data_IF_995757122722
#
_entry.id   IF_995757122722
#
_cell.length_a   1.000
_cell.length_b   1.000
_cell.length_c   1.000
_cell.angle_alpha   90.00
_cell.angle_beta   90.00
_cell.angle_gamma   90.00
#
_symmetry.space_group_name_H-M   'P 1'
#
loop_
_entity.id
_entity.type
_entity.pdbx_description
1 polymer ?
#
# COMPACT_ATOMS: atom_id res chain seq x y z
N UNK A 1 29.27 1.64 -24.97
CA UNK A 1 28.41 1.54 -24.58
C UNK A 1 27.50 2.90 -24.63
N UNK A 2 26.69 2.91 -26.08
CA UNK A 2 26.21 4.06 -26.30
C UNK A 2 24.84 4.32 -26.04
N UNK A 3 24.14 5.96 -25.95
CA UNK A 3 22.53 6.54 -24.56
C UNK A 3 21.64 5.62 -25.76
N UNK A 4 21.63 4.84 -26.72
CA UNK A 4 20.38 4.09 -27.52
C UNK A 4 20.22 3.22 -26.29
N UNK A 5 21.42 2.24 -26.29
CA UNK A 5 20.97 0.95 -25.51
C UNK A 5 20.30 1.30 -24.12
N UNK A 6 20.68 2.83 -23.59
CA UNK A 6 19.56 2.99 -22.32
C UNK A 6 18.23 3.16 -22.22
N UNK A 7 17.96 3.80 -23.65
CA UNK A 7 16.70 4.06 -24.33
C UNK A 7 15.94 2.69 -24.55
N UNK A 8 16.77 1.84 -25.35
CA UNK A 8 16.15 0.54 -25.58
C UNK A 8 15.20 -0.34 -23.69
N UNK A 9 16.74 0.01 -23.35
CA UNK A 9 15.99 -1.14 -21.95
C UNK A 9 15.16 0.01 -21.13
N UNK A 10 15.11 1.05 -21.33
CA UNK A 10 13.75 1.76 -20.57
C UNK A 10 12.43 1.69 -21.18
N UNK A 11 12.60 1.58 -22.58
CA UNK A 11 11.28 0.96 -22.95
C UNK A 11 10.38 -0.48 -23.06
N UNK A 12 11.82 -1.56 -22.80
CA UNK A 12 11.53 -2.73 -22.34
C UNK A 12 11.28 -2.94 -21.13
N UNK A 13 11.49 -1.87 -19.90
CA UNK A 13 11.39 -2.08 -18.86
C UNK A 13 9.73 -1.94 -18.47
N UNK A 14 9.31 -0.37 -19.54
CA UNK A 14 7.85 -0.22 -19.39
C UNK A 14 7.07 -0.80 -20.19
N UNK A 15 7.22 -1.79 -21.24
CA UNK A 15 6.29 -2.73 -22.48
C UNK A 15 6.51 -3.70 -20.79
N UNK A 16 7.34 -3.99 -20.15
CA UNK A 16 7.16 -5.29 -19.03
C UNK A 16 6.25 -5.21 -17.93
N UNK A 17 6.13 -3.69 -17.66
CA UNK A 17 5.79 -3.25 -16.26
C UNK A 17 3.83 -3.08 -17.15
N UNK A 18 3.88 -2.49 -18.11
CA UNK A 18 2.47 -2.34 -19.08
C UNK A 18 1.35 -3.77 -19.05
N UNK A 19 2.82 -4.83 -19.24
CA UNK A 19 2.19 -6.47 -19.45
C UNK A 19 1.73 -6.84 -18.27
N UNK A 20 2.16 -7.04 -17.25
CA UNK A 20 2.45 -7.35 -15.85
C UNK A 20 1.08 -6.40 -15.16
N UNK A 21 0.92 -4.71 -15.38
CA UNK A 21 -0.37 -4.62 -15.04
C UNK A 21 -1.35 -4.93 -15.58
N UNK A 22 -1.53 -5.09 -17.26
CA UNK A 22 -2.68 -5.53 -17.68
C UNK A 22 -2.77 -6.75 -17.72
N UNK A 23 -1.73 -7.91 -17.20
CA UNK A 23 -2.51 -9.65 -16.43
C UNK A 23 -2.58 -9.28 -15.43
N UNK A 24 -2.48 -8.34 -14.63
CA UNK A 24 -2.91 -8.57 -13.22
C UNK A 24 -4.46 -7.47 -12.82
N UNK A 25 -4.62 -6.31 -14.21
CA UNK A 25 -6.28 -5.98 -14.40
C UNK A 25 -7.25 -6.57 -14.74
N UNK A 26 -6.53 -8.03 -15.48
CA UNK A 26 -7.34 -8.85 -16.23
C UNK A 26 -7.55 -10.31 -14.97
N UNK A 27 -6.27 -10.38 -14.26
CA UNK A 27 -6.63 -11.26 -12.77
C UNK A 27 -7.76 -10.36 -11.96
N UNK A 28 -8.05 -9.22 -11.58
CA UNK A 28 -9.07 -8.32 -10.84
C UNK A 28 -10.02 -8.30 -11.32
N UNK A 29 -10.23 -8.33 -12.29
CA UNK A 29 -11.84 -8.12 -13.16
C UNK A 29 -11.78 -9.92 -13.24
N UNK A 30 -11.27 -10.66 -13.41
CA UNK A 30 -11.66 -12.18 -13.46
C UNK A 30 -12.24 -12.49 -11.62
N UNK A 31 -11.18 -12.13 -10.71
CA UNK A 31 -11.45 -11.74 -8.96
C UNK A 31 -12.84 -11.26 -8.93
N UNK A 32 -13.22 -9.91 -10.00
CA UNK A 32 -14.24 -9.01 -8.91
C UNK A 32 -15.71 -9.61 -9.60
N UNK A 33 -15.41 -10.60 -10.34
CA UNK A 33 -16.50 -10.95 -11.30
C UNK A 33 -16.68 -12.43 -10.51
N UNK A 34 -15.74 -12.84 -9.79
CA UNK A 34 -15.90 -14.33 -8.68
C UNK A 34 -16.89 -13.84 -7.96
N UNK A 35 -15.88 -12.58 -7.45
CA UNK A 35 -16.21 -11.76 -6.03
C UNK A 35 -17.91 -11.03 -6.31
N UNK A 36 -18.33 -10.97 -7.32
CA UNK A 36 -19.74 -10.02 -7.61
C UNK A 36 -20.97 -10.79 -7.12
N UNK A 37 -20.61 -12.51 -6.82
CA UNK A 37 -21.33 -13.46 -5.92
C UNK A 37 -21.58 -13.34 -4.51
N UNK A 38 -20.51 -12.32 -4.00
CA UNK A 38 -20.02 -12.40 -2.93
C UNK A 38 -20.44 -10.49 -2.05
N UNK A 39 -21.40 -9.84 -2.56
CA UNK A 39 -21.34 -8.79 -2.12
C UNK A 39 -20.75 -8.59 -0.64
N UNK A 40 -20.09 -7.46 0.19
CA UNK A 40 -19.29 -7.37 0.60
C UNK A 40 -17.88 -7.63 1.29
N UNK A 41 -16.56 -6.81 0.32
CA UNK A 41 -15.68 -6.92 1.09
C UNK A 41 -15.24 -5.47 0.91
N UNK A 42 -15.16 -4.57 1.43
CA UNK A 42 -14.43 -3.05 1.91
C UNK A 42 -13.66 -2.79 0.99
N UNK A 43 -13.85 -1.03 0.39
CA UNK A 43 -12.87 -0.43 0.45
C UNK A 43 -11.60 -0.49 -0.45
N UNK A 44 -11.46 -1.29 -1.33
CA UNK A 44 -10.14 -1.34 -2.39
C UNK A 44 -10.14 0.37 -2.70
N UNK A 45 -9.72 1.36 -1.82
CA UNK A 45 -9.40 2.54 -2.34
C UNK A 45 -8.07 2.71 -3.64
N UNK A 46 -8.05 2.09 -4.41
CA UNK A 46 -7.25 2.10 -5.54
C UNK A 46 -6.42 3.85 -5.84
N UNK A 47 -5.67 3.54 -5.23
CA UNK A 47 -4.91 5.61 -5.90
C UNK A 47 -4.65 4.82 -7.24
N UNK A 48 -5.07 5.82 -8.60
CA UNK A 48 -4.67 5.67 -9.64
C UNK A 48 -2.86 5.20 -10.00
N UNK A 49 -2.61 5.50 -11.44
CA UNK A 49 -1.54 5.08 -11.54
C UNK A 49 -0.90 5.64 -11.04
N UNK A 50 0.53 5.39 -10.23
CA UNK A 50 1.69 6.78 -9.45
C UNK A 50 1.67 7.77 -10.57
N UNK A 51 1.86 9.38 -10.27
CA UNK A 51 2.10 9.91 -11.28
C UNK A 51 3.33 10.14 -11.91
N UNK A 52 3.28 10.56 -12.74
CA UNK A 52 4.42 10.18 -13.91
C UNK A 52 4.71 11.57 -14.14
N UNK A 53 6.02 11.40 -15.00
CA UNK A 53 6.15 12.53 -15.52
C UNK A 53 5.06 13.21 -16.65
N UNK A 54 4.71 12.26 -17.29
CA UNK A 54 3.09 12.73 -18.28
C UNK A 54 2.23 13.40 -17.35
N UNK A 55 1.90 13.53 -16.48
CA UNK A 55 1.18 14.11 -15.29
C UNK A 55 1.31 15.71 -15.70
N UNK A 56 2.67 16.33 -15.72
CA UNK A 56 2.98 17.56 -16.03
C UNK A 56 3.24 17.62 -17.27
N UNK A 57 2.80 16.94 -18.38
CA UNK A 57 3.23 17.25 -20.04
C UNK A 57 2.10 18.60 -20.25
N UNK A 58 0.32 18.20 -19.81
CA UNK A 58 -0.74 19.26 -20.23
C UNK A 58 -0.39 20.80 -19.95
N UNK A 59 0.87 20.84 -18.63
CA UNK A 59 1.13 21.98 -18.52
C UNK A 59 1.89 23.13 -19.62
N UNK A 60 2.56 22.04 -20.56
CA UNK A 60 3.64 22.63 -21.39
C UNK A 60 2.49 23.60 -22.43
N UNK A 61 1.50 23.72 -22.62
CA UNK A 61 0.19 23.87 -23.16
C UNK A 61 0.07 25.45 -22.67
N UNK A 62 0.22 25.36 -21.59
CA UNK A 62 0.68 27.24 -20.95
C UNK A 62 1.84 28.13 -21.72
N UNK A 63 2.48 27.41 -22.46
CA UNK A 63 3.49 27.99 -23.35
C UNK A 63 3.19 28.40 -24.58
N UNK A 64 2.07 28.00 -25.55
CA UNK A 64 1.48 27.93 -26.55
C UNK A 64 1.07 29.61 -26.90
N UNK A 65 0.69 29.85 -25.99
CA UNK A 65 0.97 31.74 -26.60
C UNK A 65 2.43 32.48 -27.03
N UNK A 66 3.47 31.58 -26.57
CA UNK A 66 5.18 31.62 -27.17
C UNK A 66 5.19 31.05 -27.83
N UNK A 67 4.36 29.63 -28.59
CA UNK A 67 4.57 29.44 -29.86
C UNK A 67 3.76 30.38 -30.79
N UNK A 68 2.39 30.68 -30.24
CA UNK A 68 1.54 31.15 -31.39
C UNK A 68 2.26 32.75 -31.81
N UNK A 69 3.08 33.32 -30.90
CA UNK A 69 3.59 34.67 -30.94
C UNK A 69 5.33 34.50 -32.05
N UNK A 70 5.25 32.95 -31.66
CA UNK A 70 6.59 32.63 -33.16
C UNK A 70 5.99 32.80 -34.25
N UNK A 71 5.01 31.66 -34.23
CA UNK A 71 4.43 31.80 -35.28
C UNK A 71 3.57 33.16 -36.63
N UNK A 72 2.82 33.89 -35.93
CA UNK A 72 2.66 35.59 -36.12
C UNK A 72 3.32 36.56 -35.91
N UNK A 73 4.68 36.05 -36.38
CA UNK A 73 6.26 36.98 -36.24
C UNK A 73 6.30 38.14 -35.54
N UNK A 74 5.31 38.14 -34.80
CA UNK A 74 5.42 39.03 -33.50
C UNK A 74 6.54 39.11 -32.26
N UNK A 75 7.36 37.94 -32.97
CA UNK A 75 8.83 37.60 -31.99
C UNK A 75 9.76 37.94 -32.58
N UNK A 76 10.87 38.98 -31.80
CA UNK A 76 11.92 40.05 -32.51
C UNK A 76 12.77 38.68 -32.37
N UNK A 77 13.67 38.28 -33.97
CA UNK A 77 14.06 37.18 -34.42
C UNK A 77 13.66 35.93 -33.96
N UNK A 78 12.80 35.10 -34.67
CA UNK A 78 11.87 33.79 -34.43
C UNK A 78 13.11 32.97 -34.06
N UNK A 79 14.38 32.91 -35.01
CA UNK A 79 14.88 31.77 -34.76
C UNK A 79 15.75 31.30 -33.27
N UNK A 80 15.89 32.48 -32.54
CA UNK A 80 16.41 32.53 -31.46
C UNK A 80 15.14 32.14 -30.13
N UNK A 81 14.32 32.52 -30.81
CA UNK A 81 12.86 32.26 -29.86
C UNK A 81 12.65 31.07 -29.90
N UNK A 82 12.43 30.00 -31.38
CA UNK A 82 12.23 29.26 -31.44
C UNK A 82 13.10 27.90 -31.15
N UNK A 83 14.30 28.44 -30.80
CA UNK A 83 15.43 27.65 -30.52
C UNK A 83 15.29 27.74 -29.23
N UNK A 84 15.38 28.77 -28.35
CA UNK A 84 14.71 29.01 -26.42
C UNK A 84 13.42 27.76 -26.24
N UNK A 85 12.53 27.98 -27.16
CA UNK A 85 11.44 27.33 -26.81
C UNK A 85 11.43 25.94 -27.17
N UNK A 86 12.31 25.36 -27.83
CA UNK A 86 12.58 23.60 -28.48
C UNK A 86 13.13 23.64 -27.05
N UNK A 87 14.46 24.36 -26.32
CA UNK A 87 15.58 24.22 -25.30
C UNK A 87 14.51 23.98 -24.17
N UNK A 88 13.87 24.70 -23.82
CA UNK A 88 12.95 24.68 -22.53
C UNK A 88 12.09 23.66 -22.72
N UNK A 89 11.26 23.26 -23.32
CA UNK A 89 10.50 22.48 -23.27
C UNK A 89 11.44 20.87 -23.43
N UNK A 90 12.32 21.19 -23.59
CA UNK A 90 13.29 20.00 -23.32
C UNK A 90 13.74 19.37 -22.18
N UNK A 91 14.30 20.81 -21.58
CA UNK A 91 14.70 21.29 -20.53
C UNK A 91 13.90 20.81 -19.33
N UNK A 92 12.27 20.97 -19.58
CA UNK A 92 11.25 20.83 -18.65
C UNK A 92 10.99 19.38 -18.47
N UNK A 93 10.61 18.91 -19.47
CA UNK A 93 10.35 17.24 -20.06
C UNK A 93 11.55 16.84 -19.55
N UNK A 94 12.63 17.24 -19.39
CA UNK A 94 13.87 16.51 -19.08
C UNK A 94 13.57 16.35 -17.33
N UNK A 95 13.68 17.57 -16.76
CA UNK A 95 13.42 17.44 -14.97
C UNK A 95 12.23 17.14 -14.44
N UNK A 96 11.30 17.45 -15.08
CA UNK A 96 9.88 16.97 -14.32
C UNK A 96 10.01 15.06 -14.99
N UNK A 97 10.40 14.28 -15.52
CA UNK A 97 10.44 12.81 -15.75
C UNK A 97 11.58 12.45 -14.57
N UNK A 98 12.52 13.08 -14.43
CA UNK A 98 13.52 12.85 -13.16
C UNK A 98 12.99 13.33 -12.22
N UNK A 99 12.14 13.71 -11.54
CA UNK A 99 11.62 14.34 -10.46
C UNK A 99 10.99 13.32 -9.63
N UNK A 100 10.04 12.01 -10.49
CA UNK A 100 9.50 11.17 -9.93
C UNK A 100 10.63 9.99 -9.65
N UNK A 101 11.99 9.93 -9.89
CA UNK A 101 13.11 9.03 -9.27
C UNK A 101 13.76 9.95 -8.35
N UNK A 102 13.25 8.83 -7.28
CA UNK A 102 13.65 10.00 -5.91
C UNK A 102 15.30 10.05 -6.22
N UNK A 103 16.02 8.79 -6.79
CA UNK A 103 17.72 9.14 -7.09
C UNK A 103 18.02 9.93 -7.95
N UNK A 104 17.44 10.25 -8.82
CA UNK A 104 17.69 11.30 -10.33
C UNK A 104 17.45 12.27 -9.77
N UNK A 105 16.15 12.76 -9.18
CA UNK A 105 15.71 14.09 -8.48
C UNK A 105 17.23 14.67 -7.76
N UNK A 106 17.64 14.02 -6.78
CA UNK A 106 19.06 14.24 -5.97
C UNK A 106 20.19 14.57 -7.04
N UNK A 107 20.48 14.34 -7.90
CA UNK A 107 21.36 14.56 -8.68
C UNK A 107 21.77 15.64 -9.71
N UNK A 108 23.13 16.31 -9.16
CA UNK A 108 23.85 17.40 -9.38
C UNK A 108 23.21 17.72 -10.88
N UNK A 109 23.00 16.72 -11.74
CA UNK A 109 22.72 17.10 -13.03
C UNK A 109 21.24 16.88 -13.20
N UNK A 110 20.00 16.77 -12.13
CA UNK A 110 19.25 17.65 -12.45
C UNK A 110 18.83 18.97 -11.65
N UNK A 111 19.62 19.28 -10.76
CA UNK A 111 20.25 20.84 -9.92
C UNK A 111 20.39 21.64 -10.78
N UNK A 112 21.76 21.55 -11.82
CA UNK A 112 21.92 21.88 -13.14
C UNK A 112 20.96 22.47 -14.07
N UNK A 113 20.00 21.79 -14.46
CA UNK A 113 18.69 21.55 -15.77
C UNK A 113 17.94 22.44 -14.73
N UNK A 114 17.94 22.83 -13.80
CA UNK A 114 16.80 23.33 -13.40
C UNK A 114 17.85 25.02 -13.38
N UNK A 115 18.86 24.95 -13.07
CA UNK A 115 19.73 26.50 -13.20
C UNK A 115 19.55 26.83 -14.68
N UNK A 116 19.79 25.85 -15.23
CA UNK A 116 19.87 26.39 -16.96
C UNK A 116 18.80 26.71 -17.74
N UNK A 117 17.51 25.93 -16.81
CA UNK A 117 16.27 26.16 -17.29
C UNK A 117 15.56 27.53 -16.74
N UNK A 118 16.62 27.58 -15.27
CA UNK A 118 15.70 29.31 -14.80
C UNK A 118 16.48 30.45 -15.56
N UNK A 119 17.45 30.11 -15.85
CA UNK A 119 18.37 31.24 -17.27
C UNK A 119 17.97 31.51 -18.10
N UNK A 120 17.23 30.32 -19.03
CA UNK A 120 16.59 29.99 -20.08
C UNK A 120 15.51 30.92 -20.41
N UNK A 121 14.47 30.76 -19.07
CA UNK A 121 13.18 31.78 -18.64
C UNK A 121 13.63 32.90 -18.46
N UNK A 122 14.63 33.47 -17.80
CA UNK A 122 14.86 34.64 -17.38
C UNK A 122 15.24 35.48 -18.94
N UNK A 123 16.42 35.01 -19.72
CA UNK A 123 16.88 35.55 -20.86
C UNK A 123 15.43 35.48 -21.70
N UNK A 124 15.12 34.80 -21.97
CA UNK A 124 13.46 34.96 -22.66
C UNK A 124 12.36 35.35 -22.15
N UNK A 125 12.34 35.76 -20.97
CA UNK A 125 11.48 36.60 -20.45
C UNK A 125 11.57 38.50 -20.56
N UNK A 126 13.03 38.76 -20.22
CA UNK A 126 13.42 40.15 -20.33
C UNK A 126 13.63 40.27 -21.87
N UNK A 127 14.26 39.14 -22.71
CA UNK A 127 14.21 39.67 -24.18
C UNK A 127 12.73 39.52 -25.01
N UNK A 128 11.65 38.85 -24.85
CA UNK A 128 10.31 39.13 -25.30
C UNK A 128 9.19 39.67 -24.55
N UNK A 129 9.23 39.49 -23.08
CA UNK A 129 8.10 39.72 -22.80
C UNK A 129 6.89 39.00 -22.75
N UNK A 130 5.85 39.55 -22.79
CA UNK A 130 4.24 39.16 -22.67
C UNK A 130 3.91 37.76 -22.64
N UNK A 131 3.64 36.92 -23.52
CA UNK A 131 3.26 35.11 -22.72
C UNK A 131 4.66 34.90 -22.62
N UNK A 132 5.75 34.75 -22.86
CA UNK A 132 7.04 34.29 -22.59
C UNK A 132 7.33 34.55 -21.26
N UNK A 133 6.52 35.26 -20.54
CA UNK A 133 6.33 35.58 -19.18
C UNK A 133 5.92 34.10 -18.01
N UNK A 134 5.11 33.16 -18.89
CA UNK A 134 4.39 31.86 -18.27
C UNK A 134 5.33 30.79 -18.35
N UNK A 135 6.58 31.28 -19.00
CA UNK A 135 7.43 29.95 -18.46
C UNK A 135 7.97 30.13 -16.93
N UNK A 136 7.77 31.21 -15.78
CA UNK A 136 7.74 31.38 -14.63
C UNK A 136 6.92 30.26 -14.04
N UNK A 137 5.90 30.31 -14.23
CA UNK A 137 4.49 28.95 -13.48
C UNK A 137 5.57 27.79 -14.01
N UNK A 138 5.65 27.44 -15.34
CA UNK A 138 6.01 25.93 -15.49
C UNK A 138 7.61 26.25 -14.99
N UNK A 139 8.40 26.87 -14.54
CA UNK A 139 10.06 26.51 -14.12
C UNK A 139 9.38 26.10 -11.88
N UNK A 140 8.08 27.10 -12.30
CA UNK A 140 7.71 26.52 -10.34
C UNK A 140 7.43 25.16 -10.34
N UNK A 141 6.62 25.01 -10.99
CA UNK A 141 6.00 23.58 -11.04
C UNK A 141 7.09 22.15 -11.48
N UNK A 142 8.35 22.66 -12.13
CA UNK A 142 9.89 21.60 -12.24
C UNK A 142 10.49 21.50 -10.87
N UNK A 143 10.30 22.85 -10.45
CA UNK A 143 11.36 23.56 -8.96
C UNK A 143 10.41 22.55 -7.82
N UNK A 144 8.95 22.97 -7.78
CA UNK A 144 7.85 22.02 -7.09
C UNK A 144 8.56 20.63 -7.02
N UNK A 145 8.18 19.95 -8.69
CA UNK A 145 8.63 18.34 -8.56
C UNK A 145 9.84 18.30 -7.69
N UNK A 146 10.74 18.87 -8.35
CA UNK A 146 12.26 18.78 -7.43
C UNK A 146 12.71 18.42 -6.55
N UNK A 147 12.27 19.66 -5.59
CA UNK A 147 12.54 20.45 -4.51
C UNK A 147 11.34 19.86 -3.49
N UNK A 148 11.13 18.40 -3.06
CA UNK A 148 10.19 18.24 -2.15
C UNK A 148 11.08 18.35 -0.88
N UNK A 149 10.75 19.34 0.23
CA UNK A 149 11.21 19.01 1.68
C UNK A 149 10.65 20.64 2.12
N UNK A 150 11.20 20.83 3.48
CA UNK A 150 11.36 21.71 4.51
C UNK A 150 11.73 22.88 3.60
N UNK A 151 12.45 23.00 3.04
CA UNK A 151 12.93 24.40 2.08
C UNK A 151 12.27 24.88 1.24
N UNK A 152 10.95 24.28 0.84
CA UNK A 152 10.26 24.51 -0.64
C UNK A 152 9.47 25.92 -0.26
N UNK A 153 9.14 26.16 0.65
CA UNK A 153 8.51 27.35 1.17
C UNK A 153 9.32 28.31 0.86
N UNK A 154 10.39 27.99 1.53
CA UNK A 154 11.69 29.59 1.13
C UNK A 154 11.84 29.22 -0.65
N UNK A 155 12.23 28.80 -0.55
CA UNK A 155 12.51 28.34 -2.37
C UNK A 155 11.50 28.84 -2.95
N UNK A 156 10.43 28.59 -3.16
CA UNK A 156 9.12 28.75 -4.08
C UNK A 156 8.49 30.15 -3.37
N UNK A 157 8.84 30.70 -2.59
CA UNK A 157 8.55 32.34 -2.19
C UNK A 157 10.03 32.78 -2.85
N UNK A 158 11.05 32.78 -2.72
CA UNK A 158 12.12 33.31 -3.54
C UNK A 158 11.86 33.33 -5.38
N UNK A 159 11.31 32.37 -5.46
CA UNK A 159 11.15 31.98 -6.85
C UNK A 159 10.09 32.67 -7.39
N UNK A 160 9.40 33.16 -6.33
CA UNK A 160 8.05 33.95 -6.64
C UNK A 160 7.91 35.48 -6.99
N UNK A 161 8.60 36.14 -6.08
CA UNK A 161 9.08 36.98 -5.36
C UNK A 161 10.21 37.55 -7.06
N UNK A 162 11.37 36.80 -7.53
CA UNK A 162 12.00 36.94 -8.57
C UNK A 162 11.18 36.95 -10.18
N UNK A 163 10.38 35.99 -9.84
CA UNK A 163 9.62 35.76 -11.00
C UNK A 163 8.21 37.43 -11.39
N UNK A 164 8.08 37.03 -9.94
CA UNK A 164 7.06 38.89 -9.90
C UNK A 164 8.30 40.01 -10.29
N UNK A 165 9.28 40.09 -9.77
CA UNK A 165 10.37 41.19 -10.30
C UNK A 165 10.76 41.01 -12.00
N UNK A 166 11.46 40.17 -12.13
CA UNK A 166 11.39 40.28 -13.59
C UNK A 166 10.25 40.49 -14.67
N UNK A 167 8.87 40.23 -14.21
CA UNK A 167 7.64 40.11 -14.62
C UNK A 167 7.41 41.98 -14.62
N UNK A 168 7.59 42.64 -13.42
CA UNK A 168 6.95 43.89 -13.42
C UNK A 168 8.61 44.85 -14.20
N UNK A 169 9.54 44.33 -14.42
CA UNK A 169 10.40 45.33 -15.66
C UNK A 169 9.73 45.13 -17.02
N UNK A 170 9.00 44.20 -17.54
CA UNK A 170 8.91 44.18 -18.46
C UNK A 170 7.14 44.05 -18.79
N UNK A 171 6.36 43.75 -17.70
CA UNK A 171 4.80 44.38 -18.31
C UNK A 171 4.07 44.99 -17.48
N UNK A 172 4.81 45.70 -16.07
CA UNK A 172 4.05 46.57 -15.19
C UNK A 172 3.26 45.36 -14.20
N UNK A 173 2.65 46.03 -13.24
CA UNK A 173 2.44 45.69 -11.79
C UNK A 173 1.14 44.16 -11.68
N UNK A 174 0.38 44.86 -13.74
CA UNK A 174 -0.54 43.06 -13.37
C UNK A 174 -0.26 42.07 -13.67
N UNK A 175 1.16 41.72 -14.99
CA UNK A 175 2.14 40.92 -15.52
C UNK A 175 2.93 40.74 -13.94
N UNK A 176 3.46 41.29 -13.09
CA UNK A 176 4.33 41.11 -11.93
C UNK A 176 3.54 40.05 -10.73
N UNK A 177 2.15 40.85 -10.60
CA UNK A 177 1.24 39.45 -9.48
C UNK A 177 0.82 38.64 -9.64
N UNK A 178 0.44 38.23 -11.37
CA UNK A 178 -0.11 37.69 -11.40
C UNK A 178 0.65 36.36 -12.10
N UNK A 179 1.79 36.71 -12.42
CA UNK A 179 3.05 35.86 -13.05
C UNK A 179 3.46 35.08 -11.23
N UNK A 180 3.75 36.10 -10.70
CA UNK A 180 4.51 35.77 -9.43
C UNK A 180 3.57 34.96 -8.25
N UNK A 181 2.24 35.19 -8.25
CA UNK A 181 1.26 34.37 -7.28
C UNK A 181 1.30 33.02 -8.43
N UNK A 182 1.21 32.45 -10.04
CA UNK A 182 0.83 31.65 -10.65
C UNK A 182 2.40 30.50 -10.02
N UNK A 183 3.28 31.58 -9.97
CA UNK A 183 5.19 30.58 -9.97
C UNK A 183 4.71 30.18 -8.57
N UNK A 184 4.47 31.25 -7.42
CA UNK A 184 4.46 30.60 -6.14
C UNK A 184 3.21 29.26 -6.02
N UNK A 185 2.16 28.98 -6.70
CA UNK A 185 1.28 28.01 -6.31
C UNK A 185 1.28 26.78 -7.64
N UNK A 186 2.01 27.20 -8.22
CA UNK A 186 2.37 25.93 -9.26
C UNK A 186 3.55 25.59 -8.54
N UNK A 187 4.11 26.00 -8.06
CA UNK A 187 5.76 25.41 -7.07
C UNK A 187 4.58 24.24 -5.52
N UNK A 188 4.27 25.53 -5.03
CA UNK A 188 3.40 24.69 -4.10
C UNK A 188 2.53 23.26 -3.88
N UNK A 189 1.83 23.87 -5.29
CA UNK A 189 1.11 22.65 -5.15
C UNK A 189 1.27 21.31 -5.78
N UNK A 190 2.26 21.23 -6.59
CA UNK A 190 2.67 20.26 -7.34
C UNK A 190 3.34 19.73 -6.52
N UNK A 191 4.37 20.44 -5.34
CA UNK A 191 5.53 19.53 -4.37
C UNK A 191 4.11 18.83 -3.07
N UNK A 192 3.26 19.78 -2.75
CA UNK A 192 1.97 18.89 -2.08
C UNK A 192 1.26 17.56 -2.41
N UNK A 193 1.31 18.16 -3.85
CA UNK A 193 0.14 16.50 -4.75
C UNK A 193 1.63 15.56 -4.45
N UNK A 194 2.61 16.02 -4.85
CA UNK A 194 3.42 14.11 -4.73
C UNK A 194 4.14 14.02 -3.75
N UNK A 195 4.08 15.24 -2.95
CA UNK A 195 4.54 15.51 -1.17
C UNK A 195 3.87 13.80 -0.47
N UNK A 196 2.37 14.46 -1.07
CA UNK A 196 0.84 13.48 -0.40
C UNK A 196 1.32 12.25 -0.75
N UNK A 197 1.40 12.11 -2.14
CA UNK A 197 1.31 10.87 -2.67
C UNK A 197 2.44 9.95 -2.13
N UNK A 198 3.94 10.44 -2.51
CA UNK A 198 4.39 9.66 -1.43
C UNK A 198 4.85 9.02 0.03
N UNK A 199 4.05 10.15 0.60
CA UNK A 199 3.77 9.61 1.95
C UNK A 199 3.23 9.00 1.89
N UNK A 200 2.00 8.38 1.45
CA UNK A 200 0.85 7.90 1.32
C UNK A 200 1.30 6.61 0.84
N UNK A 201 2.03 6.22 -0.17
CA UNK A 201 2.88 5.00 -0.43
C UNK A 201 3.31 4.89 0.54
N UNK A 202 4.64 5.38 1.26
CA UNK A 202 5.58 4.87 2.24
C UNK A 202 5.22 4.24 3.81
N UNK A 203 3.71 4.95 3.92
CA UNK A 203 2.62 4.74 4.72
C UNK A 203 2.09 3.06 4.57
N UNK A 204 1.49 2.75 3.57
CA UNK A 204 1.18 1.92 2.59
C UNK A 204 1.87 0.63 2.75
N UNK A 205 3.53 0.95 2.36
CA UNK A 205 4.35 0.03 2.31
C UNK A 205 4.71 -0.29 3.66
N UNK A 206 4.63 0.94 4.95
CA UNK A 206 5.30 0.08 5.78
C UNK A 206 3.75 -0.51 6.64
N UNK A 207 2.90 -0.25 6.66
CA UNK A 207 1.77 -0.91 7.11
C UNK A 207 1.77 -2.58 6.66
N UNK A 208 1.71 -2.31 4.93
CA UNK A 208 1.96 -4.22 4.58
C UNK A 208 3.11 -4.76 5.79
N UNK A 209 4.05 -4.09 5.82
CA UNK A 209 5.54 -4.19 7.00
C UNK A 209 5.18 -4.91 8.03
N UNK A 210 4.52 -3.92 8.83
CA UNK A 210 3.97 -4.56 10.01
C UNK A 210 3.15 -5.74 10.23
N UNK A 211 2.10 -5.54 9.30
CA UNK A 211 1.06 -7.30 9.05
C UNK A 211 1.87 -7.87 9.00
N UNK A 212 2.39 -7.80 7.97
CA UNK A 212 3.44 -9.78 7.36
C UNK A 212 4.77 -9.72 8.84
N UNK A 213 4.54 -8.80 9.54
CA UNK A 213 5.69 -9.20 10.93
C UNK A 213 4.96 -9.55 12.13
N UNK A 214 3.48 -8.73 12.18
CA UNK A 214 2.58 -9.58 13.17
C UNK A 214 2.18 -10.90 13.16
N UNK A 215 1.67 -11.20 11.99
CA UNK A 215 1.80 -12.70 11.10
C UNK A 215 2.72 -13.71 11.58
N UNK A 216 4.21 -13.01 11.30
CA UNK A 216 5.29 -13.86 11.82
C UNK A 216 5.04 -13.91 13.35
N UNK A 217 5.57 -12.79 13.82
CA UNK A 217 5.15 -12.95 14.96
C UNK A 217 4.53 -14.10 15.94
N UNK A 218 3.04 -14.10 15.24
CA UNK A 218 2.07 -14.81 16.01
C UNK A 218 2.37 -16.03 15.81
N UNK A 219 2.29 -16.41 14.42
CA UNK A 219 3.13 -17.80 14.17
C UNK A 219 4.21 -18.25 14.94
N UNK A 220 5.26 -17.75 15.31
CA UNK A 220 6.30 -17.94 16.04
C UNK A 220 5.64 -18.06 17.43
N UNK A 221 5.40 -17.32 18.12
CA UNK A 221 4.35 -17.58 19.26
C UNK A 221 3.49 -18.98 19.55
N UNK A 222 2.40 -19.20 18.38
CA UNK A 222 1.89 -20.43 18.26
C UNK A 222 2.99 -21.45 18.13
N UNK A 223 3.70 -21.72 17.38
CA UNK A 223 4.87 -22.96 17.39
C UNK A 223 5.32 -23.35 18.67
N UNK A 224 5.56 -21.99 19.58
CA UNK A 224 6.21 -22.18 20.86
C UNK A 224 5.31 -23.06 22.00
N UNK A 225 3.87 -22.34 21.93
CA UNK A 225 2.80 -22.48 22.74
C UNK A 225 2.55 -24.45 22.38
N UNK A 226 2.05 -24.23 20.99
CA UNK A 226 2.43 -26.02 20.46
C UNK A 226 3.43 -27.13 21.33
N UNK A 227 4.81 -26.37 21.27
CA UNK A 227 5.88 -26.80 21.40
C UNK A 227 5.78 -27.54 22.66
N UNK A 228 5.54 -26.12 23.70
CA UNK A 228 5.49 -26.81 25.29
C UNK A 228 4.42 -27.20 25.92
N UNK A 229 3.24 -26.99 25.08
CA UNK A 229 2.14 -28.32 25.51
C UNK A 229 2.65 -29.74 24.95
N UNK A 230 3.02 -30.07 23.64
CA UNK A 230 3.28 -31.44 23.19
C UNK A 230 4.45 -31.42 24.01
N UNK A 231 5.62 -30.84 24.20
CA UNK A 231 6.51 -31.53 25.12
C UNK A 231 6.94 -32.04 26.75
N UNK A 232 5.78 -31.08 27.49
CA UNK A 232 4.74 -31.38 28.74
C UNK A 232 4.41 -32.92 28.53
N UNK A 233 3.28 -33.07 27.80
CA UNK A 233 2.34 -34.08 27.63
C UNK A 233 3.27 -34.91 27.37
N UNK A 234 4.17 -34.83 26.18
CA UNK A 234 5.38 -36.06 26.06
C UNK A 234 6.47 -36.59 27.18
N UNK A 235 6.73 -35.83 27.91
CA UNK A 235 7.15 -36.31 29.24
C UNK A 235 6.42 -36.64 30.25
N UNK A 236 5.36 -35.98 30.38
CA UNK A 236 4.44 -37.34 31.38
C UNK A 236 4.12 -38.31 31.13
N UNK A 237 3.88 -38.78 29.54
CA UNK A 237 4.21 -39.93 29.20
C UNK A 237 4.61 -40.56 29.17
N UNK A 238 6.05 -40.34 28.66
CA UNK A 238 7.28 -41.20 28.74
C UNK A 238 7.14 -41.84 30.93
N UNK A 239 7.32 -41.07 31.80
CA UNK A 239 7.84 -40.68 32.50
C UNK A 239 6.40 -42.13 33.40
N UNK A 240 4.90 -41.63 33.35
CA UNK A 240 4.03 -43.16 33.22
C UNK A 240 4.67 -44.17 32.84
N UNK A 241 4.60 -44.54 31.60
CA UNK A 241 5.22 -45.26 31.14
C UNK A 241 6.39 -46.07 31.83
N UNK A 242 6.92 -45.76 32.03
CA UNK A 242 7.89 -46.39 33.26
C UNK A 242 7.93 -46.84 34.66
N UNK A 243 6.85 -46.05 34.93
CA UNK A 243 6.22 -46.52 36.03
C UNK A 243 5.34 -47.64 36.19
N UNK A 244 4.22 -47.62 34.95
CA UNK A 244 3.76 -48.83 34.63
C UNK A 244 4.90 -50.24 34.74
N UNK A 245 5.81 -49.85 33.78
CA UNK A 245 6.67 -50.59 33.54
C UNK A 245 7.44 -51.58 34.74
N UNK A 246 7.80 -50.78 35.56
CA UNK A 246 8.23 -50.75 36.89
C UNK A 246 7.39 -51.36 37.65
N UNK A 247 6.03 -51.06 37.76
CA UNK A 247 4.86 -51.92 38.20
C UNK A 247 4.46 -52.88 37.89
N UNK A 248 4.12 -53.49 36.80
CA UNK A 248 3.74 -54.51 35.83
C UNK A 248 4.21 -55.85 36.95
N UNK A 249 5.39 -56.14 37.19
CA UNK A 249 6.00 -57.45 38.01
C UNK A 249 5.47 -57.54 39.32
N UNK A 250 4.91 -56.91 39.93
CA UNK A 250 4.99 -56.51 41.43
C UNK A 250 3.10 -56.10 41.62
N UNK A 251 2.54 -55.50 40.97
CA UNK A 251 1.31 -54.65 41.30
C UNK A 251 0.71 -54.66 39.96
N UNK A 252 -0.10 -55.62 39.06
CA UNK A 252 -0.41 -55.29 37.85
C UNK A 252 -1.67 -54.11 37.82
N UNK A 253 -2.67 -54.13 38.76
CA UNK A 253 -3.95 -53.14 38.98
C UNK A 253 -2.99 -52.15 39.42
N UNK A 254 -1.82 -51.74 39.62
CA UNK A 254 -1.45 -50.18 39.94
C UNK A 254 -0.66 -50.02 38.54
N UNK A 255 -0.65 -50.97 37.44
CA UNK A 255 0.73 -50.62 36.62
C UNK A 255 -1.19 -50.34 35.28
N UNK A 256 -1.98 -50.87 35.52
CA UNK A 256 -3.06 -51.12 34.53
C UNK A 256 -3.75 -49.48 34.98
N UNK A 257 -3.50 -49.39 36.13
CA UNK A 257 -4.48 -47.65 36.20
C UNK A 257 -2.73 -46.28 35.81
N UNK A 258 -2.03 -46.55 35.51
CA UNK A 258 -1.20 -45.75 35.04
C UNK A 258 -1.04 -46.01 33.09
N UNK A 259 -1.49 -46.80 32.60
CA UNK A 259 -2.34 -47.06 31.49
C UNK A 259 -3.33 -46.27 31.39
N UNK A 260 -4.44 -46.10 31.68
CA UNK A 260 -5.74 -45.26 31.57
C UNK A 260 -5.26 -43.94 31.84
N UNK A 261 -4.42 -43.99 32.57
CA UNK A 261 -3.81 -42.39 33.09
C UNK A 261 -3.16 -41.86 31.70
N UNK A 262 -1.91 -42.89 31.00
CA UNK A 262 -1.61 -42.09 30.14
C UNK A 262 -2.81 -42.22 28.98
N UNK A 263 -3.80 -43.26 28.60
CA UNK A 263 -4.75 -42.71 27.36
C UNK A 263 -5.57 -41.46 27.70
N UNK A 264 -6.07 -41.62 29.31
CA UNK A 264 -6.44 -39.91 29.67
C UNK A 264 -5.69 -38.81 28.85
N UNK A 265 -4.39 -38.96 29.39
CA UNK A 265 -3.43 -37.60 29.04
C UNK A 265 -3.68 -37.38 27.46
N UNK A 266 -3.04 -38.79 26.64
CA UNK A 266 -3.33 -38.62 25.56
C UNK A 266 -4.49 -38.09 24.59
N UNK A 267 -5.33 -38.20 25.08
CA UNK A 267 -6.80 -37.88 24.72
C UNK A 267 -7.03 -36.23 25.06
N UNK A 268 -6.47 -36.17 26.10
CA UNK A 268 -6.94 -34.76 26.81
C UNK A 268 -5.76 -33.95 25.97
N UNK A 269 -4.57 -34.04 25.60
CA UNK A 269 -3.65 -33.50 24.90
C UNK A 269 -3.82 -33.02 22.94
N UNK A 270 -4.65 -34.44 22.45
CA UNK A 270 -5.23 -34.21 21.76
C UNK A 270 -6.51 -33.26 21.18
N UNK A 271 -7.20 -33.08 22.47
CA UNK A 271 -8.28 -32.04 22.12
C UNK A 271 -7.51 -30.54 22.46
N UNK A 272 -6.77 -29.97 22.95
CA UNK A 272 -6.10 -29.30 23.76
C UNK A 272 -5.64 -28.64 22.04
N UNK A 273 -4.60 -29.62 21.33
CA UNK A 273 -3.99 -29.50 20.36
C UNK A 273 -5.14 -28.89 18.98
N UNK A 274 -5.97 -29.38 19.64
CA UNK A 274 -7.75 -29.47 18.52
C UNK A 274 -7.59 -28.00 18.66
N UNK A 275 -8.44 -27.84 19.86
CA UNK A 275 -8.48 -26.45 20.13
C UNK A 275 -7.29 -25.38 19.51
N UNK A 276 -6.44 -25.55 19.78
CA UNK A 276 -5.31 -24.75 19.59
C UNK A 276 -4.83 -24.68 17.94
N UNK A 277 -4.65 -25.20 17.29
CA UNK A 277 -5.38 -25.54 15.95
C UNK A 277 -6.40 -24.83 15.20
N UNK A 278 -7.25 -25.44 15.74
CA UNK A 278 -8.55 -24.64 15.25
C UNK A 278 -8.21 -23.03 15.43
N UNK A 279 -7.54 -22.51 16.23
CA UNK A 279 -7.16 -21.02 16.56
C UNK A 279 -8.15 -20.48 17.11
N UNK A 280 -8.50 -21.34 18.04
CA UNK A 280 -9.86 -20.63 19.10
C UNK A 280 -10.79 -20.17 18.35
N UNK A 281 -11.31 -20.58 17.11
CA UNK A 281 -12.22 -20.60 16.40
C UNK A 281 -13.33 -20.59 17.38
N UNK A 282 -13.97 -19.00 17.59
CA UNK A 282 -14.64 -18.79 18.42
C UNK A 282 -16.28 -19.90 17.39
N UNK A 283 -16.34 -20.75 17.44
CA UNK A 283 -17.52 -22.07 16.87
C UNK A 283 -18.26 -21.25 16.52
N UNK A 284 -18.28 -20.74 15.36
CA UNK A 284 -19.62 -19.68 14.53
C UNK A 284 -20.88 -21.00 15.11
N UNK A 285 -21.90 -20.17 15.80
CA UNK A 285 -23.15 -21.15 16.15
C UNK A 285 -23.41 -21.90 15.85
N UNK A 286 -23.70 -22.12 14.06
CA UNK A 286 -24.00 -23.01 13.11
C UNK A 286 -22.63 -24.37 13.07
N UNK A 287 -21.64 -23.89 13.79
CA UNK A 287 -20.54 -24.73 13.41
C UNK A 287 -20.79 -25.86 14.86
N UNK A 288 -21.26 -25.12 15.94
CA UNK A 288 -21.24 -26.15 17.46
C UNK A 288 -22.82 -26.81 17.34
N UNK A 289 -23.66 -25.94 16.08
CA UNK A 289 -25.17 -27.04 16.12
C UNK A 289 -24.80 -27.94 15.43
N UNK A 290 -24.08 -28.00 14.20
CA UNK A 290 -23.81 -29.45 13.37
C UNK A 290 -23.27 -30.12 14.37
N UNK A 291 -22.26 -29.72 15.45
CA UNK A 291 -21.24 -30.80 15.69
C UNK A 291 -22.39 -31.70 17.19
N UNK A 292 -23.38 -30.59 18.10
CA UNK A 292 -24.36 -30.57 18.39
C UNK A 292 -25.23 -32.09 18.05
N UNK A 293 -25.76 -31.85 16.85
CA UNK A 293 -26.34 -32.87 16.09
C UNK A 293 -26.15 -34.17 16.12
N UNK A 294 -24.22 -34.06 15.53
CA UNK A 294 -24.16 -35.64 15.36
C UNK A 294 -23.75 -36.19 16.44
N UNK A 295 -23.52 -35.27 17.88
CA UNK A 295 -23.26 -36.05 18.68
C UNK A 295 -24.36 -36.58 19.90
N UNK A 296 -25.49 -35.90 19.67
CA UNK A 296 -26.49 -36.32 20.17
C UNK A 296 -27.49 -37.39 19.36
N UNK A 297 -27.13 -37.21 18.05
CA UNK A 297 -27.82 -38.95 17.22
C UNK A 297 -27.34 -39.89 17.61
N UNK A 298 -25.73 -39.24 17.95
CA UNK A 298 -24.65 -40.61 18.03
C UNK A 298 -25.16 -41.06 19.35
N UNK A 299 -25.68 -40.32 20.70
CA UNK A 299 -26.31 -40.56 21.75
C UNK A 299 -27.83 -41.13 21.49
N UNK A 300 -28.25 -41.78 20.47
CA UNK A 300 -30.25 -41.97 20.48
C UNK A 300 -30.66 -40.61 20.82
N UNK A 301 -30.27 -39.51 21.13
CA UNK A 301 -31.14 -38.60 21.21
C UNK A 301 -31.35 -38.07 19.89
N UNK A 302 -32.87 -37.47 19.54
CA UNK A 302 -33.25 -37.09 18.54
C UNK A 302 -33.26 -35.21 18.95
N UNK A 303 -32.50 -34.67 17.90
CA UNK A 303 -32.41 -33.22 18.38
C UNK A 303 -33.50 -32.51 17.10
N UNK A 304 -34.32 -31.72 17.75
CA UNK A 304 -35.40 -30.89 17.04
C UNK A 304 -33.94 -28.98 16.84
N UNK A 305 -34.21 -28.70 15.72
CA UNK A 305 -33.36 -27.31 15.26
C UNK A 305 -34.43 -26.69 14.74
N UNK A 306 -34.80 -25.40 15.46
CA UNK A 306 -35.23 -23.80 14.49
C UNK A 306 -34.31 -22.66 14.94
N UNK A 307 -33.54 -22.52 13.50
CA UNK A 307 -33.08 -20.93 13.47
C UNK A 307 -34.27 -19.76 13.06
N UNK A 308 -34.32 -19.06 14.16
CA UNK A 308 -34.96 -17.50 13.44
C UNK A 308 -33.81 -16.47 13.92
N UNK A 309 -33.86 -15.21 12.96
CA UNK A 309 -33.54 -14.08 13.56
C UNK A 309 -32.49 -13.74 12.40
N UNK A 310 -32.02 -12.66 12.81
CA UNK A 310 -30.76 -11.63 12.16
C UNK A 310 -29.28 -12.53 12.20
N UNK A 311 -28.69 -12.22 11.37
CA UNK A 311 -27.18 -12.28 11.96
C UNK A 311 -27.30 -11.70 13.77
N UNK A 312 -25.97 -12.71 14.38
CA UNK A 312 -25.29 -12.28 15.47
C UNK A 312 -24.32 -12.13 15.28
N UNK A 313 -23.93 -11.00 16.37
CA UNK A 313 -22.69 -10.16 16.64
C UNK A 313 -21.62 -11.54 16.77
N UNK A 314 -20.29 -11.28 16.43
CA UNK A 314 -19.43 -12.73 16.16
C UNK A 314 -19.21 -12.96 17.71
N UNK A 315 -19.00 -11.67 18.95
CA UNK A 315 -19.41 -12.20 20.08
C UNK A 315 -20.27 -13.07 20.92
N UNK A 316 -21.56 -12.60 20.61
CA UNK A 316 -22.56 -13.63 20.71
C UNK A 316 -22.67 -14.90 19.92
N UNK A 317 -22.15 -15.04 19.11
CA UNK A 317 -22.14 -16.24 18.16
C UNK A 317 -21.23 -17.40 19.16
N UNK A 318 -20.18 -16.34 19.59
CA UNK A 318 -19.17 -17.62 20.37
C UNK A 318 -19.82 -17.81 21.79
N UNK A 319 -20.24 -17.26 22.27
CA UNK A 319 -20.82 -17.55 23.59
C UNK A 319 -21.95 -18.14 23.82
N UNK A 320 -22.86 -18.13 22.77
CA UNK A 320 -23.78 -19.28 22.58
C UNK A 320 -23.64 -20.46 21.82
N UNK A 321 -22.10 -20.39 20.96
CA UNK A 321 -21.62 -21.94 20.37
C UNK A 321 -20.92 -22.59 21.89
N UNK A 322 -20.59 -22.03 22.74
CA UNK A 322 -19.76 -22.83 24.32
C UNK A 322 -21.39 -23.06 24.80
N UNK A 323 -22.34 -22.85 25.22
CA UNK A 323 -23.47 -22.98 25.68
C UNK A 323 -24.30 -24.31 25.13
N UNK A 324 -24.33 -24.20 24.26
CA UNK A 324 -24.55 -25.37 23.23
C UNK A 324 -23.70 -26.52 23.19
N UNK A 325 -22.29 -26.69 23.16
CA UNK A 325 -21.60 -27.58 23.47
C UNK A 325 -21.74 -28.35 24.76
N UNK A 326 -22.01 -27.09 25.72
CA UNK A 326 -22.04 -27.33 27.49
C UNK A 326 -23.03 -28.08 27.62
N UNK A 327 -24.53 -27.47 27.28
CA UNK A 327 -25.80 -28.53 27.29
C UNK A 327 -26.01 -29.93 26.37
N UNK A 328 -25.05 -30.30 25.25
CA UNK A 328 -24.91 -31.48 24.38
C UNK A 328 -24.33 -32.55 25.78
N UNK A 329 -22.78 -31.77 26.16
CA UNK A 329 -22.24 -32.63 26.95
C UNK A 329 -22.63 -32.92 28.20
N UNK A 330 -23.78 -31.76 29.04
CA UNK A 330 -24.58 -32.96 29.81
C UNK A 330 -25.72 -33.46 29.44
N UNK A 331 -26.17 -33.25 28.12
CA UNK A 331 -27.47 -34.39 28.25
C UNK A 331 -26.82 -35.52 27.53
N UNK A 332 -25.23 -35.94 26.67
CA UNK A 332 -25.02 -37.03 26.35
C UNK A 332 -24.44 -37.89 27.86
N UNK A 333 -23.72 -37.25 29.33
CA UNK A 333 -23.65 -37.83 30.20
C UNK A 333 -24.63 -37.54 31.04
N UNK A 334 -26.07 -37.42 31.23
CA UNK A 334 -26.75 -37.39 32.45
C UNK A 334 -28.28 -37.29 31.80
N UNK A 335 -28.22 -37.61 30.84
CA UNK A 335 -29.85 -38.06 30.14
C UNK A 335 -29.79 -39.70 29.73
#
# INVERSE_FOLDING_TARGET
>A
MTRRDGLRRQVRTWQAARREWKAEHERFKAAQRAAGKKRECSDAEHPGPPPTGFALLPWLLMGLGSFSNLLQGRTPNPWIGGLGLFTFNSLYIYVTFRSFDRAKRRSVSTRVALVLMGLLTTGLALGYGGDWLTFFPLLGLAVGAALRGPWLGRTGLLLSVYAAAVSYVRGGWGDASGIGYATFLSSMVTAAILGLSEAVRELRAAREELARRAVEKERLRFSRDLHDLLGHTLSVIVVKSEAARRLAPRDMDAALAQITDIESVGRQALTEIREAVTGYREGSLATELTRARSALSAASVEPVFSQSGTPLDPQTEALLGWVVREAVTNVVRHS
#
